data_IF_219940698443
#
_entry.id   IF_219940698443
#
_cell.length_a   1.000
_cell.length_b   1.000
_cell.length_c   1.000
_cell.angle_alpha   90.00
_cell.angle_beta   90.00
_cell.angle_gamma   90.00
#
_symmetry.space_group_name_H-M   'P 1'
#
loop_
_entity.id
_entity.type
_entity.pdbx_description
1 polymer ?
#
# COMPACT_ATOMS: atom_id res chain seq x y z
N UNK A 1 7.31 12.26 -0.58
CA UNK A 1 8.00 11.31 0.19
C UNK A 1 9.56 11.17 -0.88
N UNK A 2 10.63 10.60 -0.33
CA UNK A 2 11.52 10.73 -0.80
C UNK A 2 12.42 8.91 -1.18
N UNK A 3 11.51 8.00 -0.70
CA UNK A 3 11.35 6.94 -1.10
C UNK A 3 10.61 5.95 -0.05
N UNK A 4 9.45 4.78 -1.03
CA UNK A 4 9.11 4.02 0.30
C UNK A 4 9.41 3.01 0.28
N UNK A 5 8.98 2.18 1.66
CA UNK A 5 10.43 0.65 1.77
C UNK A 5 8.92 -0.37 2.46
N UNK A 6 9.40 -1.45 2.16
CA UNK A 6 8.32 -2.62 2.32
C UNK A 6 7.81 -2.64 3.60
N UNK A 7 8.55 -2.32 4.41
CA UNK A 7 8.08 -1.94 5.73
C UNK A 7 7.09 -0.92 6.30
N UNK A 8 6.89 -0.18 5.19
CA UNK A 8 5.89 1.18 5.84
C UNK A 8 4.95 0.57 5.18
N UNK A 9 3.88 1.09 6.66
CA UNK A 9 2.29 0.24 6.36
C UNK A 9 1.48 1.22 4.60
N UNK A 10 0.60 0.58 4.56
CA UNK A 10 -0.43 1.10 3.32
C UNK A 10 -0.68 2.55 3.73
N UNK A 11 -1.63 2.53 4.84
CA UNK A 11 -2.05 3.63 5.40
C UNK A 11 -0.86 4.93 5.55
N UNK A 12 0.18 4.74 5.61
CA UNK A 12 1.29 5.47 5.68
C UNK A 12 1.63 6.14 4.76
N UNK A 13 1.61 4.95 3.36
CA UNK A 13 2.16 5.40 2.00
C UNK A 13 1.19 6.09 1.33
N UNK A 14 -0.51 5.76 1.34
CA UNK A 14 -1.31 6.74 0.85
C UNK A 14 -1.16 8.08 1.28
N UNK A 15 -1.24 8.32 2.74
CA UNK A 15 -1.37 9.36 3.16
C UNK A 15 -0.10 10.69 2.97
N UNK A 16 0.44 9.89 2.64
CA UNK A 16 1.94 10.32 2.08
C UNK A 16 2.09 11.03 0.96
N UNK A 17 1.39 10.26 -0.03
CA UNK A 17 1.33 10.44 -1.27
C UNK A 17 0.25 9.34 -2.26
N UNK A 18 -1.07 9.89 -2.15
CA UNK A 18 -1.88 9.43 -2.93
C UNK A 18 -2.12 8.76 -3.89
N UNK A 19 -1.41 9.49 -4.83
CA UNK A 19 -0.97 8.85 -6.51
C UNK A 19 0.12 7.86 -6.71
N UNK A 20 0.54 7.15 -5.58
CA UNK A 20 0.68 6.07 -5.24
C UNK A 20 -0.45 5.14 -5.32
N UNK A 21 -2.19 5.22 -5.16
CA UNK A 21 -2.90 4.34 -4.90
C UNK A 21 -3.28 4.01 -6.59
N UNK A 22 -3.45 4.23 -7.30
CA UNK A 22 -3.66 3.82 -8.77
C UNK A 22 -2.67 2.47 -8.87
N UNK A 23 -1.14 2.81 -9.13
CA UNK A 23 0.29 2.13 -8.78
C UNK A 23 0.18 0.80 -8.38
N UNK A 24 -0.29 0.86 -6.90
CA UNK A 24 -0.50 -0.15 -6.18
C UNK A 24 -1.56 -1.28 -6.32
N UNK A 25 -2.38 -0.59 -7.01
CA UNK A 25 -3.87 -1.09 -7.93
C UNK A 25 -3.58 -1.60 -9.10
N UNK A 26 -2.78 -1.25 -10.09
CA UNK A 26 -2.27 -1.78 -10.94
C UNK A 26 -1.65 -2.92 -11.03
N UNK A 27 -0.85 -3.16 -9.96
CA UNK A 27 0.24 -4.29 -9.32
C UNK A 27 -0.59 -5.33 -8.47
N UNK A 28 -2.14 -5.06 -8.60
CA UNK A 28 -2.81 -6.26 -8.15
C UNK A 28 -3.39 -6.02 -6.54
N UNK A 29 -3.03 -4.85 -6.13
CA UNK A 29 -3.72 -4.70 -4.62
C UNK A 29 -4.81 -3.87 -4.54
N UNK A 30 -5.81 -4.35 -5.49
CA UNK A 30 -7.12 -3.63 -5.77
C UNK A 30 -7.79 -3.29 -4.24
N UNK A 31 -7.40 -3.69 -3.22
CA UNK A 31 -7.86 -3.88 -1.65
C UNK A 31 -7.21 -2.71 -0.51
N UNK A 32 -5.79 -2.20 -1.27
CA UNK A 32 -5.35 -0.87 -0.52
C UNK A 32 -6.54 0.30 0.54
N UNK A 33 -7.40 0.54 -0.10
CA UNK A 33 -8.54 1.29 0.45
C UNK A 33 -9.32 0.63 1.57
N UNK A 34 -8.75 -0.46 1.97
CA UNK A 34 -9.75 -1.34 3.27
C UNK A 34 -8.77 -0.72 4.86
N UNK A 35 -10.06 -1.11 5.74
CA UNK A 35 -9.28 -0.76 7.14
C UNK A 35 -8.12 -1.54 7.21
N UNK A 36 -8.18 -3.16 6.91
CA UNK A 36 -7.74 -3.58 7.07
C UNK A 36 -6.12 -4.04 6.70
N UNK A 37 -6.36 -3.59 5.51
CA UNK A 37 -5.18 -3.94 4.30
C UNK A 37 -4.17 -2.34 4.70
N UNK A 38 -4.77 -0.99 4.88
CA UNK A 38 -4.04 -0.04 5.88
C UNK A 38 -3.43 -0.01 7.08
N UNK A 39 -3.49 -0.86 7.59
CA UNK A 39 -2.68 -1.58 8.76
C UNK A 39 -1.83 -2.64 8.59
N UNK A 40 -1.60 -2.90 7.09
CA UNK A 40 -0.37 -4.15 6.72
C UNK A 40 0.86 -3.46 6.22
N UNK A 41 1.63 -3.77 6.12
CA UNK A 41 3.02 -3.04 5.52
C UNK A 41 2.81 -3.66 4.00
N UNK A 42 3.69 -3.09 3.24
CA UNK A 42 3.13 -3.30 1.81
C UNK A 42 4.06 -4.54 1.46
N UNK A 43 5.12 -5.39 1.99
CA UNK A 43 5.20 -6.99 2.02
C UNK A 43 4.58 -7.84 2.23
N UNK A 44 3.46 -7.49 3.68
CA UNK A 44 2.86 -8.33 4.15
C UNK A 44 1.74 -8.31 3.31
N UNK A 45 0.67 -7.04 2.54
CA UNK A 45 0.66 -6.74 1.75
C UNK A 45 0.00 -7.12 0.39
N UNK A 46 1.34 -7.05 -0.30
CA UNK A 46 1.33 -7.53 -1.36
C UNK A 46 1.70 -9.23 -1.38
N UNK A 47 2.04 -10.21 -0.61
CA UNK A 47 2.25 -11.65 -0.60
C UNK A 47 0.73 -12.03 -0.03
N UNK A 48 -0.62 -11.43 0.33
CA UNK A 48 -1.44 -11.88 0.14
C UNK A 48 -2.52 -11.27 -1.12
N UNK A 49 -2.39 -10.16 -1.10
CA UNK A 49 -3.77 -9.27 -1.81
C UNK A 49 -3.02 -9.32 -3.19
N UNK A 50 -1.97 -9.28 -3.55
CA UNK A 50 -1.02 -9.30 -5.06
C UNK A 50 -0.29 -9.13 -5.21
#
# INVERSE_FOLDING_TARGET
MKEVTKDMLIGEILQADATVAPILMASGMHCIGCPASQGESLEEAAMVHG
#
